data_IF_302590406479
#
_entry.id   IF_302590406479
#
_cell.length_a   1.000
_cell.length_b   1.000
_cell.length_c   1.000
_cell.angle_alpha   90.00
_cell.angle_beta   90.00
_cell.angle_gamma   90.00
#
_symmetry.space_group_name_H-M   'P 1'
#
loop_
_entity.id
_entity.type
_entity.pdbx_description
1 polymer ?
#
# COMPACT_ATOMS: atom_id res chain seq x y z
N UNK A 1 -36.90 -49.61 -5.23
CA UNK A 1 -36.91 -48.36 -5.64
C UNK A 1 -37.20 -47.23 -4.64
N UNK A 2 -36.99 -47.15 -3.45
CA UNK A 2 -37.18 -45.65 -2.41
C UNK A 2 -36.07 -45.87 -1.66
N UNK A 3 -34.51 -46.15 -2.34
CA UNK A 3 -33.75 -45.79 -1.18
C UNK A 3 -32.27 -44.59 -1.89
N UNK A 4 -32.73 -44.30 -2.97
CA UNK A 4 -32.01 -42.55 -3.62
C UNK A 4 -32.65 -41.07 -3.37
N UNK A 5 -33.97 -40.98 -2.21
CA UNK A 5 -34.77 -40.02 -2.07
C UNK A 5 -33.91 -39.24 -1.08
N UNK A 6 -33.35 -40.15 -0.04
CA UNK A 6 -32.79 -39.85 1.27
C UNK A 6 -31.91 -39.79 1.56
N UNK A 7 -30.77 -39.38 0.14
CA UNK A 7 -29.30 -38.95 0.42
C UNK A 7 -29.15 -37.46 0.02
N UNK A 8 -29.92 -37.25 -1.46
CA UNK A 8 -29.89 -36.09 -1.42
C UNK A 8 -30.57 -34.55 -0.10
N UNK A 9 -31.82 -35.08 0.42
CA UNK A 9 -31.76 -33.86 1.49
C UNK A 9 -31.10 -33.70 2.02
N UNK A 10 -29.84 -34.56 2.66
CA UNK A 10 -28.59 -34.30 3.85
C UNK A 10 -27.30 -33.63 2.79
N UNK A 11 -27.39 -33.60 2.05
CA UNK A 11 -26.02 -33.32 1.22
C UNK A 11 -26.41 -31.58 0.55
N UNK A 12 -27.35 -30.91 0.65
CA UNK A 12 -27.87 -29.92 0.09
C UNK A 12 -27.70 -29.13 1.23
N UNK A 13 -28.15 -29.18 2.78
CA UNK A 13 -27.77 -28.09 4.05
C UNK A 13 -26.31 -27.80 4.21
N UNK A 14 -25.51 -29.53 3.65
CA UNK A 14 -23.83 -29.32 4.19
C UNK A 14 -23.37 -28.46 3.13
N UNK A 15 -23.95 -28.58 2.05
CA UNK A 15 -23.42 -27.94 0.57
C UNK A 15 -23.23 -26.24 0.63
N UNK A 16 -24.63 -25.66 1.19
CA UNK A 16 -24.87 -24.61 1.49
C UNK A 16 -24.55 -23.68 2.68
N UNK A 17 -24.13 -24.58 3.77
CA UNK A 17 -23.72 -24.31 4.79
C UNK A 17 -22.14 -24.21 4.24
N UNK A 18 -20.86 -24.99 3.58
CA UNK A 18 -19.66 -24.47 3.27
C UNK A 18 -19.72 -23.63 2.19
N UNK A 19 -20.75 -23.13 1.32
CA UNK A 19 -20.72 -21.88 0.40
C UNK A 19 -20.83 -20.76 1.21
N UNK A 20 -21.38 -20.96 2.20
CA UNK A 20 -21.54 -19.47 3.37
C UNK A 20 -19.83 -19.51 4.33
N UNK A 21 -19.93 -20.73 4.70
CA UNK A 21 -18.95 -20.76 5.96
C UNK A 21 -17.30 -19.99 5.35
N UNK A 22 -17.58 -21.10 4.21
CA UNK A 22 -15.80 -20.44 3.66
C UNK A 22 -15.54 -18.86 3.49
N UNK A 23 -16.37 -18.29 2.51
CA UNK A 23 -16.47 -16.67 2.62
C UNK A 23 -15.94 -15.85 3.67
N UNK A 24 -17.10 -16.41 4.64
CA UNK A 24 -16.76 -15.74 5.95
C UNK A 24 -15.53 -16.13 6.95
N UNK A 25 -15.16 -16.96 7.19
CA UNK A 25 -13.65 -17.52 7.34
C UNK A 25 -12.55 -16.99 6.87
N UNK A 26 -12.91 -16.46 5.37
CA UNK A 26 -11.89 -15.83 4.37
C UNK A 26 -11.56 -14.19 4.68
N UNK A 27 -13.06 -13.82 4.43
CA UNK A 27 -13.06 -12.39 5.17
C UNK A 27 -12.70 -12.29 6.54
N UNK A 28 -13.05 -12.89 7.81
CA UNK A 28 -12.89 -12.46 8.94
C UNK A 28 -10.87 -12.95 9.29
N UNK A 29 -10.52 -13.40 8.42
CA UNK A 29 -9.22 -13.73 8.21
C UNK A 29 -8.47 -12.83 7.50
N UNK A 30 -8.98 -12.33 6.20
CA UNK A 30 -8.22 -10.66 5.89
C UNK A 30 -8.84 -9.64 6.81
N UNK A 31 -9.69 -9.19 7.85
CA UNK A 31 -10.07 -8.29 8.58
C UNK A 31 -8.80 -8.50 9.85
N UNK A 32 -8.68 -9.69 10.45
CA UNK A 32 -8.02 -10.00 10.92
C UNK A 32 -6.70 -9.33 10.74
N UNK A 33 -5.79 -9.54 9.72
CA UNK A 33 -4.65 -9.47 8.99
C UNK A 33 -4.40 -8.09 9.14
N UNK A 34 -5.39 -7.45 8.57
CA UNK A 34 -5.56 -5.94 7.99
C UNK A 34 -5.74 -5.40 9.52
N UNK A 35 -6.43 -5.74 10.95
CA UNK A 35 -6.60 -4.95 12.00
C UNK A 35 -5.11 -5.51 12.72
N UNK A 36 -4.52 -6.74 12.88
CA UNK A 36 -3.49 -6.82 13.79
C UNK A 36 -2.19 -5.83 13.04
N UNK A 37 -2.41 -5.50 11.32
CA UNK A 37 -0.82 -4.87 10.91
C UNK A 37 -1.31 -3.26 11.73
N UNK A 38 -2.55 -3.13 11.16
CA UNK A 38 -2.89 -1.75 12.02
C UNK A 38 -2.54 -1.22 13.09
N UNK A 39 -2.73 -2.11 13.91
CA UNK A 39 -2.18 -2.22 15.36
C UNK A 39 -0.77 -1.84 15.37
N UNK A 40 0.12 -3.29 14.81
CA UNK A 40 1.34 -2.90 14.83
C UNK A 40 2.12 -1.69 14.66
N UNK A 41 1.33 -1.13 13.45
CA UNK A 41 1.57 0.28 12.88
C UNK A 41 1.45 1.67 13.84
N UNK A 42 0.04 1.32 14.25
CA UNK A 42 0.18 2.70 15.48
C UNK A 42 1.20 2.19 16.57
N UNK A 43 0.99 1.34 17.21
CA UNK A 43 2.37 1.17 17.96
C UNK A 43 3.64 1.67 17.84
N UNK A 44 3.71 1.68 16.75
CA UNK A 44 5.58 1.51 16.16
C UNK A 44 5.69 3.30 15.89
N UNK A 45 4.35 4.13 15.55
CA UNK A 45 4.20 5.34 15.19
C UNK A 45 4.17 5.54 13.90
N UNK A 46 4.07 4.33 13.09
CA UNK A 46 4.33 4.38 12.00
C UNK A 46 2.90 4.63 10.91
N UNK A 47 1.76 4.35 11.60
CA UNK A 47 0.33 4.04 10.77
C UNK A 47 0.37 4.87 9.92
N UNK A 48 0.73 6.04 9.88
CA UNK A 48 0.01 7.03 9.12
C UNK A 48 1.27 7.55 8.30
N UNK A 49 2.52 6.98 7.92
CA UNK A 49 3.36 7.48 7.33
C UNK A 49 3.79 6.20 6.38
N UNK A 50 3.95 6.75 5.10
CA UNK A 50 3.74 5.54 3.91
C UNK A 50 5.54 5.04 4.12
N UNK A 51 6.61 5.61 4.51
CA UNK A 51 7.58 5.30 4.88
C UNK A 51 7.98 5.43 5.97
N UNK A 52 9.25 5.07 6.40
CA UNK A 52 10.07 5.15 7.61
C UNK A 52 11.75 4.95 7.51
N UNK A 53 12.34 5.67 7.62
CA UNK A 53 14.02 5.91 7.60
C UNK A 53 14.64 5.13 8.62
N UNK A 54 15.37 4.42 8.68
CA UNK A 54 16.77 3.98 10.00
C UNK A 54 18.05 3.51 9.21
N UNK A 55 18.54 4.79 9.90
CA UNK A 55 20.31 4.76 9.03
C UNK A 55 19.82 4.71 7.95
N UNK A 56 20.31 3.86 6.52
CA UNK A 56 21.19 3.50 5.47
C UNK A 56 19.83 2.76 5.09
N UNK A 57 18.43 2.43 5.63
CA UNK A 57 17.34 1.53 5.14
C UNK A 57 15.92 2.48 4.94
N UNK A 58 15.46 2.17 3.65
CA UNK A 58 14.05 3.00 3.77
C UNK A 58 13.24 1.84 4.01
N UNK A 59 12.22 1.60 5.13
CA UNK A 59 11.16 0.71 5.66
C UNK A 59 9.73 1.61 4.60
N UNK A 60 9.23 0.86 3.58
CA UNK A 60 8.16 1.38 3.06
C UNK A 60 6.28 0.50 3.74
N UNK A 61 5.89 1.49 3.88
CA UNK A 61 4.55 0.66 4.78
C UNK A 61 4.14 0.23 3.56
N UNK A 62 4.05 -0.68 2.58
CA UNK A 62 2.73 -1.30 1.88
C UNK A 62 2.26 -2.40 2.74
N UNK A 63 1.53 -3.04 1.53
CA UNK A 63 1.13 -4.05 2.18
C UNK A 63 1.56 -5.50 2.51
N UNK A 64 2.93 -5.75 1.67
CA UNK A 64 4.15 -6.59 2.22
C UNK A 64 5.22 -5.72 3.06
N UNK A 65 5.75 -4.59 2.94
CA UNK A 65 6.60 -3.81 3.87
C UNK A 65 7.62 -4.51 2.96
N UNK A 66 8.26 -3.32 2.39
CA UNK A 66 9.51 -3.72 1.68
C UNK A 66 10.45 -3.00 2.58
N UNK A 67 12.22 -2.94 1.50
CA UNK A 67 13.14 -2.35 2.99
C UNK A 67 13.66 -2.14 1.56
N UNK A 68 14.58 -1.19 1.04
CA UNK A 68 15.53 -0.71 -0.17
C UNK A 68 17.05 0.10 1.24
N UNK A 69 17.69 -0.73 0.45
CA UNK A 69 19.09 -0.53 0.79
C UNK A 69 18.96 1.05 -0.11
N UNK A 70 19.39 2.34 0.96
CA UNK A 70 19.08 3.82 0.65
C UNK A 70 20.97 3.55 -0.26
N UNK A 71 22.11 2.79 0.36
CA UNK A 71 23.36 3.08 -0.35
C UNK A 71 23.23 2.04 -2.03
N UNK A 72 22.16 1.74 -2.35
CA UNK A 72 22.52 1.14 -3.67
C UNK A 72 21.19 1.99 -4.92
N UNK A 73 20.94 3.33 -3.81
CA UNK A 73 19.50 4.02 -4.58
C UNK A 73 20.44 5.09 -5.31
N UNK A 74 20.31 5.41 -6.61
CA UNK A 74 21.38 6.48 -7.20
C UNK A 74 20.18 7.36 -7.71
N UNK A 75 18.97 7.08 -7.94
CA UNK A 75 18.00 8.31 -8.58
C UNK A 75 16.57 7.92 -8.10
N UNK A 76 15.85 9.35 -7.89
CA UNK A 76 14.44 8.54 -7.50
C UNK A 76 13.65 9.87 -8.60
N UNK A 77 12.39 8.90 -8.63
CA UNK A 77 11.42 9.43 -9.77
C UNK A 77 9.99 9.64 -8.98
N UNK A 78 9.42 11.14 -8.89
CA UNK A 78 7.94 11.20 -8.29
C UNK A 78 7.39 11.46 -9.80
N UNK A 79 6.04 11.07 -9.93
CA UNK A 79 5.59 10.71 -10.53
C UNK A 79 3.72 11.50 -10.29
N UNK A 80 3.19 12.40 -9.99
CA UNK A 80 1.74 12.86 -9.84
C UNK A 80 0.73 11.68 -10.42
N UNK A 81 0.03 10.94 -10.11
CA UNK A 81 -0.99 10.03 -10.65
C UNK A 81 -2.13 10.90 -9.67
N UNK A 82 -3.47 11.13 -10.43
CA UNK A 82 -4.64 11.62 -9.92
C UNK A 82 -5.86 10.61 -10.30
N UNK A 83 -6.28 9.89 -8.99
CA UNK A 83 -6.82 8.62 -8.78
C UNK A 83 -8.27 9.29 -8.61
N UNK A 84 -9.15 9.44 -9.75
CA UNK A 84 -10.58 9.41 -9.85
C UNK A 84 -11.89 8.46 -9.12
N UNK A 85 -12.10 9.00 -7.76
CA UNK A 85 -12.84 8.27 -7.25
C UNK A 85 -14.52 8.07 -7.68
N UNK A 86 -15.42 7.53 -7.62
CA UNK A 86 -16.50 7.92 -7.91
C UNK A 86 -16.80 7.62 -6.89
N UNK A 87 -18.06 9.02 -6.75
CA UNK A 87 -18.58 9.59 -5.31
C UNK A 87 -17.56 10.43 -4.81
N UNK A 88 -16.47 10.49 -4.54
CA UNK A 88 -15.52 11.45 -3.82
C UNK A 88 -14.40 12.57 -4.52
N UNK A 89 -14.19 13.63 -4.10
CA UNK A 89 -13.36 14.52 -4.71
C UNK A 89 -11.68 13.80 -5.24
N UNK A 90 -11.56 13.70 -6.27
CA UNK A 90 -10.30 12.85 -6.77
C UNK A 90 -9.56 13.42 -5.58
N UNK A 91 -9.00 12.84 -5.44
CA UNK A 91 -7.37 12.55 -4.61
C UNK A 91 -5.91 12.79 -5.43
N UNK A 92 -4.90 13.11 -5.83
CA UNK A 92 -3.67 13.23 -6.36
C UNK A 92 -2.55 12.37 -5.18
N UNK A 93 -1.76 11.06 -5.71
CA UNK A 93 -0.74 10.77 -4.91
C UNK A 93 0.18 10.74 -6.02
N UNK A 94 1.70 10.67 -5.58
CA UNK A 94 3.37 10.36 -6.32
C UNK A 94 2.88 9.20 -6.33
N UNK A 95 3.44 8.35 -7.83
CA UNK A 95 4.52 7.57 -7.33
C UNK A 95 5.76 7.98 -7.40
N UNK A 96 6.19 7.57 -6.53
CA UNK A 96 7.89 7.29 -6.71
C UNK A 96 8.62 5.73 -7.06
N UNK A 97 9.47 6.22 -7.76
CA UNK A 97 10.30 5.10 -8.33
C UNK A 97 11.79 4.92 -7.65
N UNK A 98 12.20 4.39 -7.02
CA UNK A 98 13.45 3.93 -6.44
C UNK A 98 14.78 3.57 -7.92
N UNK A 99 15.29 3.73 -8.37
CA UNK A 99 16.24 3.38 -9.19
C UNK A 99 18.07 3.23 -8.40
N UNK A 100 18.50 1.81 -8.62
CA UNK A 100 19.70 1.83 -8.66
C UNK A 100 20.98 1.72 -9.68
N UNK A 101 22.14 1.08 -9.67
CA UNK A 101 22.73 1.52 -10.35
C UNK A 101 22.20 0.96 -12.08
N UNK A 102 22.95 1.29 -13.04
CA UNK A 102 22.70 0.95 -14.01
C UNK A 102 20.79 1.18 -14.42
N UNK A 103 19.91 2.03 -14.07
CA UNK A 103 18.84 2.57 -14.43
C UNK A 103 17.96 1.18 -14.07
N UNK A 104 18.72 0.66 -13.11
CA UNK A 104 17.38 -0.37 -12.52
C UNK A 104 16.55 -0.45 -11.96
N UNK A 105 15.55 -0.30 -11.75
CA UNK A 105 13.90 -0.18 -10.94
C UNK A 105 14.31 -1.37 -9.92
N UNK A 106 14.27 -0.35 -8.68
CA UNK A 106 14.67 -1.28 -7.36
C UNK A 106 13.70 -1.52 -6.55
N UNK A 107 12.65 -0.41 -6.86
CA UNK A 107 11.17 -0.57 -6.15
C UNK A 107 10.30 0.66 -6.44
N UNK A 108 9.34 0.55 -6.24
CA UNK A 108 8.15 1.51 -6.17
C UNK A 108 7.23 1.84 -4.73
N UNK A 109 6.97 3.37 -4.64
CA UNK A 109 5.97 3.34 -3.49
C UNK A 109 5.37 4.34 -3.33
N UNK A 110 4.29 4.82 -3.00
CA UNK A 110 3.42 5.69 -2.85
C UNK A 110 3.17 6.67 -1.94
N UNK A 111 3.71 8.00 -2.65
CA UNK A 111 3.59 8.84 -1.23
C UNK A 111 2.35 9.59 -1.55
N UNK A 112 1.15 10.14 -0.43
CA UNK A 112 0.50 10.69 -0.81
C UNK A 112 0.59 11.56 0.73
N UNK A 113 -0.22 12.69 0.92
CA UNK A 113 -0.66 13.97 2.06
C UNK A 113 -1.06 13.51 3.27
N UNK A 114 -0.66 13.29 4.32
CA UNK A 114 -1.33 12.76 5.76
C UNK A 114 -1.87 14.18 6.13
N UNK A 115 -3.23 13.61 6.54
CA UNK A 115 -3.74 14.59 7.57
C UNK A 115 -5.05 15.01 7.28
N UNK A 116 -5.81 14.82 6.31
CA UNK A 116 -7.39 14.92 5.93
C UNK A 116 -7.87 14.30 5.39
N UNK A 117 -9.03 14.21 5.58
CA UNK A 117 -9.90 13.33 4.63
C UNK A 117 -9.60 12.94 3.52
N UNK A 118 -9.37 14.10 2.85
CA UNK A 118 -9.07 14.57 1.35
C UNK A 118 -7.62 14.54 1.10
N UNK A 119 -6.84 13.55 -0.21
CA UNK A 119 -5.32 13.98 -0.32
C UNK A 119 -4.97 15.02 -1.62
N UNK A 120 -5.41 16.12 -0.92
CA UNK A 120 -5.25 17.53 -1.73
C UNK A 120 -4.01 17.27 -2.47
N UNK A 121 -4.10 17.62 -4.09
CA UNK A 121 -2.63 17.83 -4.88
C UNK A 121 -1.52 18.27 -3.85
N UNK A 122 -1.77 19.37 -3.33
CA UNK A 122 -1.18 20.20 -2.64
C UNK A 122 -0.35 19.55 -1.35
N UNK A 123 -1.12 18.74 -0.75
CA UNK A 123 -0.92 17.98 0.62
C UNK A 123 -0.02 16.96 0.30
N UNK A 124 -0.25 16.59 -1.07
CA UNK A 124 1.03 14.90 -1.52
C UNK A 124 1.96 15.86 -2.34
N UNK A 125 2.13 16.51 -2.82
CA UNK A 125 3.49 17.47 -3.42
C UNK A 125 4.33 18.10 -1.92
N UNK A 126 3.59 17.93 -1.21
CA UNK A 126 4.55 18.96 -0.06
C UNK A 126 5.18 17.63 0.85
N UNK A 127 4.33 16.48 0.66
CA UNK A 127 5.20 15.22 1.37
C UNK A 127 6.20 14.79 0.74
N UNK A 128 5.65 14.82 -1.30
CA UNK A 128 7.05 14.33 -1.63
C UNK A 128 8.28 15.41 -1.42
N UNK A 129 7.78 16.35 -1.56
CA UNK A 129 9.44 17.05 -1.82
C UNK A 129 9.88 17.42 0.46
N UNK A 130 9.33 17.11 0.81
CA UNK A 130 9.73 16.55 2.14
C UNK A 130 10.86 15.33 2.05
N UNK A 131 9.91 14.02 1.64
CA UNK A 131 10.82 12.98 1.23
C UNK A 131 12.11 13.09 0.28
N UNK A 132 11.71 13.88 -0.79
CA UNK A 132 13.37 14.04 -1.28
C UNK A 132 14.07 15.01 -1.14
N UNK A 133 13.85 16.30 0.07
CA UNK A 133 15.08 16.35 0.77
C UNK A 133 15.56 15.40 1.78
N UNK A 134 15.23 14.92 2.47
CA UNK A 134 15.88 13.90 3.48
C UNK A 134 17.08 12.81 2.08
N UNK A 135 16.27 12.37 1.26
CA UNK A 135 17.02 11.64 0.61
C UNK A 135 18.47 12.72 -0.44
N UNK A 136 17.91 14.11 -1.11
CA UNK A 136 19.21 14.97 -1.55
C UNK A 136 20.34 15.14 -0.26
N UNK A 137 19.42 15.33 1.23
CA UNK A 137 21.38 15.29 2.01
C UNK A 137 21.91 13.86 1.80
N UNK A 138 20.97 12.78 1.59
CA UNK A 138 22.20 11.64 1.11
C UNK A 138 22.82 11.36 -0.46
N UNK A 139 22.54 12.57 -0.55
CA UNK A 139 23.26 12.56 -2.22
C UNK A 139 22.74 11.48 -3.68
N UNK A 140 21.61 11.24 -2.96
CA UNK A 140 20.46 10.40 -4.16
C UNK A 140 19.63 11.52 -4.61
N UNK A 141 19.79 11.73 -6.42
CA UNK A 141 19.55 12.77 -6.71
C UNK A 141 17.74 12.26 -7.24
N UNK A 142 17.16 13.08 -6.80
CA UNK A 142 15.30 13.24 -6.94
C UNK A 142 14.97 14.37 -8.14
N UNK A 143 14.41 13.88 -8.70
CA UNK A 143 13.16 13.98 -9.64
C UNK A 143 11.67 14.30 -9.88
N UNK A 144 10.87 15.41 -10.53
CA UNK A 144 9.89 15.42 -10.25
C UNK A 144 9.68 15.54 -12.04
N UNK A 145 8.56 14.02 -12.21
CA UNK A 145 8.34 14.05 -13.49
C UNK A 145 6.78 14.63 -13.49
N UNK A 146 6.71 15.98 -14.33
CA UNK A 146 5.33 16.74 -14.56
C UNK A 146 4.49 15.73 -15.56
N UNK A 147 3.56 15.32 -14.62
CA UNK A 147 1.97 14.56 -15.53
C UNK A 147 1.66 15.69 -16.69
N UNK A 148 2.30 14.78 -17.83
CA UNK A 148 1.34 15.48 -19.19
C UNK A 148 -0.46 15.10 -19.20
#
# INVERSE_FOLDING_TARGET
>A
MFTQLSDNYFIWPVVTGLIIVIPVIFISMIIIFFGVRFIIHCYQGTAWTPYHINGDILHVHNIFNSTFDLSQILRIEAREIYTRRPFTSGGSRYLVRLYGKDNVLCGAMSIYGTGKLYNSSEASKKAVLEFFSLMEIRGIHCSLEEGQ
#
